data_IF_584559815970
#
_entry.id   IF_584559815970
#
_cell.length_a   1.000
_cell.length_b   1.000
_cell.length_c   1.000
_cell.angle_alpha   90.00
_cell.angle_beta   90.00
_cell.angle_gamma   90.00
#
_symmetry.space_group_name_H-M   'P 1'
#
loop_
_entity.id
_entity.type
_entity.pdbx_description
1 polymer ?
#
# COMPACT_ATOMS: atom_id res chain seq x y z
N UNK A 1 -40.73 31.82 -50.98
CA UNK A 1 -41.05 30.76 -50.75
C UNK A 1 -40.03 29.80 -50.21
N UNK A 2 -39.88 29.14 -49.08
CA UNK A 2 -40.75 28.35 -48.34
C UNK A 2 -39.89 28.38 -47.05
N UNK A 3 -41.61 29.00 -46.45
CA UNK A 3 -41.39 28.59 -44.88
C UNK A 3 -41.26 27.39 -44.29
N UNK A 4 -39.86 26.23 -44.61
CA UNK A 4 -39.73 25.02 -44.38
C UNK A 4 -39.11 25.35 -43.00
N UNK A 5 -39.99 26.06 -41.46
CA UNK A 5 -40.20 25.92 -40.63
C UNK A 5 -40.42 24.18 -39.92
N UNK A 6 -38.76 23.73 -40.35
CA UNK A 6 -39.20 22.58 -39.59
C UNK A 6 -38.87 22.23 -38.19
N UNK A 7 -40.22 22.03 -37.21
CA UNK A 7 -40.03 22.05 -36.14
C UNK A 7 -39.13 21.00 -35.49
N UNK A 8 -37.63 21.72 -35.55
CA UNK A 8 -36.32 20.72 -35.18
C UNK A 8 -36.49 21.12 -33.64
N UNK A 9 -36.63 20.07 -32.86
CA UNK A 9 -36.09 20.04 -31.58
C UNK A 9 -35.11 20.38 -31.18
N UNK A 10 -34.87 21.60 -30.15
CA UNK A 10 -33.81 21.87 -29.60
C UNK A 10 -32.57 20.83 -28.91
N UNK A 11 -31.50 20.94 -29.05
CA UNK A 11 -30.80 19.55 -28.06
C UNK A 11 -30.31 20.23 -26.95
N UNK A 12 -30.82 21.59 -26.90
CA UNK A 12 -30.75 21.73 -25.39
C UNK A 12 -31.60 21.29 -24.08
N UNK A 13 -31.18 21.00 -23.22
CA UNK A 13 -32.07 20.04 -22.02
C UNK A 13 -32.56 21.25 -20.76
N UNK A 14 -33.74 21.54 -20.56
CA UNK A 14 -33.90 22.23 -19.76
C UNK A 14 -33.17 21.66 -18.46
N UNK A 15 -33.18 22.60 -17.40
CA UNK A 15 -32.65 22.32 -15.68
C UNK A 15 -33.20 21.15 -15.02
N UNK A 16 -34.95 21.43 -15.16
CA UNK A 16 -35.69 20.43 -15.23
C UNK A 16 -35.50 18.65 -15.59
N UNK A 17 -35.10 18.89 -16.84
CA UNK A 17 -34.89 17.52 -17.20
C UNK A 17 -33.38 17.29 -16.95
N UNK A 18 -32.33 17.58 -16.83
CA UNK A 18 -31.05 17.63 -16.24
C UNK A 18 -31.16 16.63 -14.95
N UNK A 19 -32.13 17.64 -13.89
CA UNK A 19 -32.10 16.64 -12.35
C UNK A 19 -32.81 15.78 -12.78
N UNK A 20 -33.77 15.51 -13.36
CA UNK A 20 -34.73 14.39 -13.55
C UNK A 20 -34.04 13.00 -13.58
N UNK A 21 -32.73 13.67 -14.89
CA UNK A 21 -32.35 12.37 -15.43
C UNK A 21 -30.83 11.70 -14.18
N UNK A 22 -30.42 12.91 -13.64
CA UNK A 22 -29.16 12.92 -12.27
C UNK A 22 -30.55 12.05 -11.39
N UNK A 23 -31.40 12.39 -10.58
CA UNK A 23 -32.27 11.47 -9.99
C UNK A 23 -32.41 9.88 -10.62
N UNK A 24 -33.10 9.84 -11.64
CA UNK A 24 -33.38 8.52 -12.35
C UNK A 24 -31.97 7.55 -12.07
N UNK A 25 -30.98 8.05 -12.36
CA UNK A 25 -30.02 7.46 -12.99
C UNK A 25 -28.93 7.01 -11.60
N UNK A 26 -29.08 7.85 -10.12
CA UNK A 26 -28.82 7.86 -8.89
C UNK A 26 -30.12 6.85 -8.74
N UNK A 27 -30.95 6.26 -8.65
CA UNK A 27 -32.34 5.70 -8.34
C UNK A 27 -31.29 4.24 -9.12
N UNK A 28 -31.67 4.70 -10.01
CA UNK A 28 -30.99 2.90 -10.93
C UNK A 28 -29.44 2.21 -9.78
N UNK A 29 -28.84 3.23 -10.34
CA UNK A 29 -27.54 2.78 -9.31
C UNK A 29 -27.59 2.07 -8.46
N UNK A 30 -28.43 2.72 -7.40
CA UNK A 30 -28.56 2.73 -5.89
C UNK A 30 -29.49 1.07 -5.73
N UNK A 31 -30.46 0.68 -6.86
CA UNK A 31 -31.15 -0.51 -7.35
C UNK A 31 -29.94 -1.83 -7.70
N UNK A 32 -28.84 -1.32 -8.52
CA UNK A 32 -28.16 -2.52 -8.83
C UNK A 32 -27.24 -2.59 -8.16
N UNK A 33 -27.26 -1.90 -7.29
CA UNK A 33 -25.89 -2.49 -6.24
C UNK A 33 -26.63 -3.17 -4.89
N UNK A 34 -28.08 -2.07 -4.18
CA UNK A 34 -28.81 -3.36 -3.75
C UNK A 34 -28.94 -4.99 -4.42
N UNK A 35 -29.52 -5.34 -4.92
CA UNK A 35 -30.08 -6.30 -5.81
C UNK A 35 -28.51 -6.90 -5.98
N UNK A 36 -27.37 -6.74 -6.48
CA UNK A 36 -25.61 -7.17 -6.97
C UNK A 36 -25.56 -7.82 -5.54
N UNK A 37 -26.31 -7.07 -4.14
CA UNK A 37 -25.65 -7.14 -2.56
C UNK A 37 -26.63 -8.64 -2.31
N UNK A 38 -28.22 -8.64 -2.67
CA UNK A 38 -28.86 -9.58 -2.50
C UNK A 38 -29.06 -10.87 -2.73
N UNK A 39 -28.46 -11.00 -4.62
CA UNK A 39 -28.13 -11.56 -5.36
C UNK A 39 -27.13 -13.03 -4.86
N UNK A 40 -26.40 -12.79 -4.03
CA UNK A 40 -25.10 -13.31 -3.66
C UNK A 40 -24.23 -13.09 -4.56
N UNK A 41 -23.33 -14.25 -4.51
CA UNK A 41 -21.62 -14.22 -4.97
C UNK A 41 -22.25 -14.27 -6.80
N UNK A 42 -21.33 -13.52 -7.61
CA UNK A 42 -21.58 -13.24 -8.87
C UNK A 42 -21.30 -14.98 -9.02
N UNK A 43 -21.80 -15.49 -10.21
CA UNK A 43 -20.98 -16.72 -10.17
C UNK A 43 -20.05 -16.49 -10.88
N UNK A 44 -19.00 -17.68 -10.68
CA UNK A 44 -17.41 -17.45 -11.05
C UNK A 44 -17.18 -17.33 -12.48
N UNK A 45 -16.72 -16.41 -13.25
CA UNK A 45 -16.35 -16.24 -14.55
C UNK A 45 -16.12 -17.32 -15.13
N UNK A 46 -16.67 -18.34 -16.16
CA UNK A 46 -16.01 -19.08 -17.34
C UNK A 46 -14.99 -18.71 -17.20
N UNK A 47 -14.02 -19.36 -17.09
CA UNK A 47 -12.09 -19.15 -17.74
C UNK A 47 -12.52 -19.64 -19.27
N UNK A 48 -11.83 -17.82 -20.13
CA UNK A 48 -12.17 -17.96 -21.40
C UNK A 48 -11.46 -19.34 -22.28
N UNK A 49 -11.99 -20.04 -22.56
CA UNK A 49 -11.00 -21.22 -22.99
C UNK A 49 -10.75 -21.13 -24.46
N UNK A 50 -9.64 -22.05 -24.70
CA UNK A 50 -9.21 -21.83 -25.98
C UNK A 50 -10.06 -22.60 -26.60
N UNK A 51 -10.40 -22.37 -28.27
CA UNK A 51 -11.55 -22.73 -29.25
C UNK A 51 -10.18 -24.29 -29.81
N UNK A 52 -11.03 -25.01 -29.82
CA UNK A 52 -10.82 -26.39 -30.52
C UNK A 52 -10.14 -26.16 -32.20
N UNK A 53 -10.29 -25.29 -32.43
CA UNK A 53 -9.72 -24.47 -34.25
C UNK A 53 -8.20 -23.98 -34.20
N UNK A 54 -7.50 -23.76 -33.05
CA UNK A 54 -6.56 -22.99 -32.81
C UNK A 54 -5.58 -24.23 -33.05
N UNK A 55 -4.41 -24.02 -34.00
CA UNK A 55 -3.81 -25.20 -33.97
C UNK A 55 -2.60 -25.30 -32.89
N UNK A 56 -2.17 -24.16 -32.01
CA UNK A 56 -1.43 -24.64 -30.61
C UNK A 56 -2.27 -24.99 -29.58
N UNK A 57 -3.68 -24.77 -30.01
CA UNK A 57 -4.01 -25.81 -28.29
C UNK A 57 -3.46 -26.20 -27.06
N UNK A 58 -2.99 -27.16 -27.86
CA UNK A 58 -2.42 -28.08 -27.03
C UNK A 58 -1.30 -27.38 -26.10
N UNK A 59 -0.17 -27.04 -27.51
CA UNK A 59 1.12 -26.28 -26.68
C UNK A 59 0.54 -24.96 -25.85
N UNK A 60 -0.51 -24.35 -26.09
CA UNK A 60 -0.88 -23.19 -25.04
C UNK A 60 -1.44 -23.57 -23.63
N UNK A 61 -2.21 -24.68 -23.88
CA UNK A 61 -2.91 -25.58 -22.18
C UNK A 61 -1.25 -26.49 -21.40
N UNK A 62 -0.54 -26.70 -21.96
CA UNK A 62 1.04 -27.25 -21.07
C UNK A 62 1.81 -25.94 -20.98
N UNK A 63 1.61 -25.25 -21.48
CA UNK A 63 2.17 -23.74 -21.15
C UNK A 63 1.34 -23.21 -20.08
N UNK A 64 0.32 -23.24 -19.71
CA UNK A 64 -0.66 -22.58 -18.34
C UNK A 64 -0.18 -23.48 -17.45
N UNK A 65 -0.01 -25.00 -17.69
CA UNK A 65 -0.11 -25.77 -16.34
C UNK A 65 1.61 -25.95 -15.93
N UNK A 66 2.58 -25.47 -16.02
CA UNK A 66 3.71 -24.97 -15.97
C UNK A 66 3.61 -23.97 -15.40
N UNK A 67 2.71 -22.47 -15.94
CA UNK A 67 3.46 -21.55 -15.16
C UNK A 67 2.14 -21.51 -13.83
N UNK A 68 0.83 -22.71 -13.80
CA UNK A 68 -0.04 -22.63 -12.41
C UNK A 68 0.65 -23.76 -11.72
N UNK A 69 1.92 -24.49 -12.09
CA UNK A 69 2.71 -25.10 -11.11
C UNK A 69 3.95 -24.21 -10.44
N UNK A 70 4.52 -23.47 -11.76
CA UNK A 70 5.33 -22.33 -10.59
C UNK A 70 4.56 -21.31 -9.77
N UNK A 71 3.85 -20.73 -9.97
CA UNK A 71 2.57 -19.74 -9.02
C UNK A 71 2.10 -20.86 -7.71
N UNK A 72 1.93 -22.01 -7.72
CA UNK A 72 1.71 -22.65 -6.80
C UNK A 72 2.69 -22.90 -5.94
N UNK A 73 4.34 -23.03 -5.98
CA UNK A 73 5.40 -23.43 -5.91
C UNK A 73 6.04 -22.20 -4.89
N UNK A 74 5.55 -20.84 -5.85
CA UNK A 74 6.52 -19.43 -5.21
C UNK A 74 5.11 -19.33 -4.43
N UNK A 75 3.76 -19.45 -4.10
CA UNK A 75 2.80 -19.52 -3.15
C UNK A 75 3.17 -20.30 -2.15
N UNK A 76 3.44 -20.85 -2.27
CA UNK A 76 3.76 -21.93 -0.68
C UNK A 76 4.70 -21.34 -0.50
N UNK A 77 5.88 -20.74 -0.95
CA UNK A 77 6.97 -20.55 0.11
C UNK A 77 6.78 -19.04 0.65
N UNK A 78 6.14 -18.49 -0.01
CA UNK A 78 5.49 -17.15 0.52
C UNK A 78 4.51 -17.30 1.87
N UNK A 79 3.82 -18.19 0.91
CA UNK A 79 2.56 -18.78 2.50
C UNK A 79 4.04 -18.99 4.10
N UNK A 80 4.79 -20.26 3.77
CA UNK A 80 6.03 -20.69 4.64
C UNK A 80 6.63 -19.48 5.51
N UNK A 81 7.17 -18.53 4.55
CA UNK A 81 7.89 -17.41 4.93
C UNK A 81 7.14 -16.39 5.66
N UNK A 82 5.40 -16.25 5.42
CA UNK A 82 4.76 -15.84 6.17
C UNK A 82 4.62 -16.01 7.57
N UNK A 83 4.62 -17.49 7.89
CA UNK A 83 4.20 -18.19 9.25
C UNK A 83 5.43 -18.00 9.62
N UNK A 84 6.46 -18.60 9.52
CA UNK A 84 7.78 -18.30 10.29
C UNK A 84 8.26 -16.69 10.60
N UNK A 85 7.85 -15.83 9.80
CA UNK A 85 8.10 -14.26 10.33
C UNK A 85 7.07 -13.95 11.29
N UNK A 86 5.71 -14.55 11.17
CA UNK A 86 4.62 -14.14 12.15
C UNK A 86 4.93 -15.38 13.91
N UNK A 87 5.87 -16.40 13.79
CA UNK A 87 6.46 -16.74 14.99
C UNK A 87 7.68 -16.37 15.01
N UNK A 88 8.93 -15.70 14.80
CA UNK A 88 9.61 -15.39 14.85
C UNK A 88 9.08 -13.44 15.42
N UNK A 89 7.71 -13.08 15.31
CA UNK A 89 7.47 -11.55 15.80
C UNK A 89 7.04 -11.99 16.94
N UNK A 90 5.99 -12.84 17.10
CA UNK A 90 5.31 -13.15 18.36
C UNK A 90 6.67 -13.63 19.89
N UNK A 91 7.65 -14.93 19.17
CA UNK A 91 8.80 -14.59 20.38
C UNK A 91 9.53 -13.54 20.65
N UNK A 92 9.44 -12.27 19.79
CA UNK A 92 10.33 -11.05 19.86
C UNK A 92 9.24 -10.56 20.83
N UNK A 93 8.47 -10.46 20.70
CA UNK A 93 7.16 -9.42 21.73
C UNK A 93 7.16 -10.74 23.21
N UNK A 94 7.14 -11.92 23.33
CA UNK A 94 7.52 -12.70 24.64
C UNK A 94 8.74 -12.41 25.41
N UNK A 95 10.26 -12.07 24.23
CA UNK A 95 11.62 -11.79 24.95
C UNK A 95 11.11 -10.06 25.17
N UNK A 96 10.36 -9.48 24.39
CA UNK A 96 10.47 -7.69 25.34
C UNK A 96 9.40 -8.02 26.79
N UNK A 97 8.44 -8.37 26.82
CA UNK A 97 8.08 -8.75 27.65
C UNK A 97 7.99 -9.34 29.05
N UNK A 98 8.96 -10.39 29.02
CA UNK A 98 9.92 -10.90 29.94
C UNK A 98 10.76 -10.30 30.58
N UNK A 99 11.84 -9.25 29.13
CA UNK A 99 13.04 -8.28 29.97
C UNK A 99 12.00 -7.17 30.59
N UNK A 100 10.57 -6.55 30.47
CA UNK A 100 9.60 -5.69 31.16
C UNK A 100 10.46 -6.05 32.48
N UNK A 101 9.79 -7.15 32.21
CA UNK A 101 9.26 -7.93 34.00
C UNK A 101 10.48 -8.21 34.87
N UNK A 102 11.59 -8.22 34.26
CA UNK A 102 13.46 -8.52 35.14
C UNK A 102 13.63 -6.94 35.29
N UNK A 103 13.02 -5.98 35.39
CA UNK A 103 13.65 -4.41 35.13
C UNK A 103 12.90 -4.10 36.52
N UNK A 104 12.39 -4.95 37.67
CA UNK A 104 11.94 -4.24 38.70
C UNK A 104 12.03 -5.10 40.14
N UNK A 105 13.56 -5.36 40.35
CA UNK A 105 14.09 -6.05 41.60
C UNK A 105 15.37 -4.51 41.95
N UNK A 106 15.43 -4.51 42.76
CA UNK A 106 15.85 -2.97 43.34
C UNK A 106 17.37 -2.99 43.80
N UNK A 107 18.06 -1.89 43.73
CA UNK A 107 19.24 -1.68 44.21
C UNK A 107 19.46 -0.28 44.28
N UNK A 108 18.50 0.65 45.27
CA UNK A 108 19.65 1.76 45.94
C UNK A 108 19.35 3.22 44.99
N UNK A 109 18.67 4.51 45.79
CA UNK A 109 18.55 5.58 45.38
C UNK A 109 19.47 6.70 45.84
N UNK A 110 19.63 7.78 45.09
CA UNK A 110 20.36 8.98 45.78
C UNK A 110 19.29 10.62 45.62
N UNK A 111 19.63 11.27 46.73
CA UNK A 111 18.47 11.95 47.29
C UNK A 111 18.39 13.53 46.72
N UNK A 112 17.53 14.06 47.13
CA UNK A 112 16.32 15.19 46.89
C UNK A 112 17.27 16.36 47.86
N UNK A 113 18.19 17.16 46.73
CA UNK A 113 18.70 18.33 47.61
C UNK A 113 19.37 19.66 47.10
N UNK A 114 18.50 20.16 45.64
CA UNK A 114 18.86 21.32 44.95
C UNK A 114 17.85 21.98 44.50
N UNK A 115 17.17 22.38 45.21
CA UNK A 115 15.55 23.31 45.07
C UNK A 115 16.60 24.77 45.59
N UNK A 116 16.14 25.58 45.37
CA UNK A 116 16.10 27.02 45.61
C UNK A 116 17.60 28.11 45.64
N UNK A 117 18.04 28.97 44.89
CA UNK A 117 18.63 29.98 45.32
C UNK A 117 17.87 30.97 44.04
N UNK A 118 16.48 31.70 44.23
CA UNK A 118 16.51 32.95 43.50
C UNK A 118 17.60 34.43 43.16
N UNK A 119 17.33 34.74 42.14
CA UNK A 119 16.98 36.09 42.22
C UNK A 119 17.24 36.80 40.66
N UNK A 120 15.68 37.01 40.22
CA UNK A 120 15.41 38.77 39.72
C UNK A 120 16.75 39.29 38.98
N UNK A 121 16.36 40.30 37.71
CA UNK A 121 15.59 40.80 37.32
C UNK A 121 15.73 41.39 35.31
N UNK A 122 14.36 41.28 35.02
CA UNK A 122 14.64 42.54 33.65
C UNK A 122 15.83 42.43 32.17
N UNK A 123 15.18 43.07 31.00
CA UNK A 123 15.51 43.81 29.93
C UNK A 123 15.78 42.49 28.95
N UNK A 124 14.86 42.45 28.01
CA UNK A 124 14.86 42.80 26.47
C UNK A 124 15.79 41.76 25.03
N UNK A 125 15.56 41.40 24.06
CA UNK A 125 15.81 41.40 23.17
C UNK A 125 16.31 40.05 22.78
N UNK A 126 15.98 39.24 21.35
CA UNK A 126 16.29 38.32 20.53
C UNK A 126 16.65 37.20 20.63
N UNK A 127 15.29 36.23 20.53
CA UNK A 127 15.19 34.80 20.57
C UNK A 127 15.24 34.62 18.80
N UNK A 128 16.24 33.71 18.34
CA UNK A 128 16.01 32.94 17.09
C UNK A 128 14.77 32.11 16.83
N UNK A 129 14.12 31.95 15.84
CA UNK A 129 12.96 31.09 15.45
C UNK A 129 13.13 29.71 15.94
N UNK A 130 12.15 29.25 16.56
CA UNK A 130 12.54 28.05 17.28
C UNK A 130 12.02 26.98 15.80
N UNK A 131 13.33 26.03 15.38
CA UNK A 131 13.68 25.16 14.88
C UNK A 131 12.18 24.79 14.69
N UNK A 132 11.54 24.53 13.96
CA UNK A 132 10.25 23.46 14.12
C UNK A 132 10.77 21.68 14.37
N UNK A 133 10.12 21.13 15.34
CA UNK A 133 10.66 19.80 15.48
C UNK A 133 9.58 19.06 14.50
N UNK A 134 11.20 18.79 13.24
CA UNK A 134 10.20 17.91 12.04
C UNK A 134 9.81 17.06 13.05
N UNK A 135 8.78 16.01 13.00
CA UNK A 135 7.86 15.18 13.35
C UNK A 135 8.43 13.98 13.65
N UNK A 136 8.59 13.43 14.54
CA UNK A 136 9.78 11.84 14.52
C UNK A 136 9.38 10.88 13.43
N UNK A 137 8.15 11.20 13.37
CA UNK A 137 7.52 10.09 12.38
C UNK A 137 8.02 10.16 10.51
N UNK A 138 8.35 11.98 10.25
CA UNK A 138 8.64 11.97 9.13
C UNK A 138 10.94 11.84 8.78
N UNK A 139 11.11 12.19 10.11
CA UNK A 139 12.23 11.48 10.20
C UNK A 139 12.63 9.67 10.19
N UNK A 140 12.07 9.05 10.74
CA UNK A 140 11.57 7.68 10.45
C UNK A 140 11.18 7.47 8.82
N UNK A 141 10.51 7.92 8.66
CA UNK A 141 9.95 7.96 7.03
C UNK A 141 11.29 7.82 5.85
N UNK A 142 11.87 9.37 6.14
CA UNK A 142 12.89 9.48 5.36
C UNK A 142 14.10 8.86 5.46
N UNK A 143 14.44 8.08 7.03
CA UNK A 143 15.87 6.81 6.54
C UNK A 143 15.42 5.89 5.84
N UNK A 144 13.48 5.76 6.46
CA UNK A 144 13.70 4.06 5.96
C UNK A 144 13.54 4.00 4.07
N UNK A 145 13.29 5.46 3.73
CA UNK A 145 13.67 5.54 2.32
C UNK A 145 14.67 5.76 2.05
N UNK A 146 15.58 6.32 2.51
CA UNK A 146 17.23 6.06 1.75
C UNK A 146 17.61 4.71 2.50
N UNK A 147 17.66 3.90 3.51
CA UNK A 147 17.88 2.75 3.26
C UNK A 147 17.34 1.45 1.61
N UNK A 148 15.86 2.17 1.98
CA UNK A 148 15.50 1.38 0.50
C UNK A 148 15.99 1.59 -0.90
N UNK A 149 16.91 2.91 -1.01
CA UNK A 149 17.05 3.19 -2.47
C UNK A 149 18.83 2.74 -1.80
N UNK A 150 19.10 2.55 -0.68
CA UNK A 150 20.86 1.98 -0.72
C UNK A 150 20.40 1.12 -1.16
N UNK A 151 19.69 0.27 -0.30
CA UNK A 151 19.53 -1.73 -0.92
C UNK A 151 19.13 -1.58 -2.77
N UNK A 152 18.63 -0.71 -3.41
CA UNK A 152 18.32 -1.10 -5.01
C UNK A 152 19.73 -0.86 -5.43
N UNK A 153 20.47 0.24 -4.96
CA UNK A 153 21.90 0.56 -5.54
C UNK A 153 22.50 -0.62 -5.00
N UNK A 154 22.68 -1.15 -4.22
CA UNK A 154 23.92 -2.11 -3.74
C UNK A 154 23.23 -3.02 -4.68
N UNK A 155 22.20 -3.70 -5.04
CA UNK A 155 21.60 -4.70 -5.61
C UNK A 155 21.83 -4.44 -7.51
N UNK A 156 21.87 -3.52 -7.70
CA UNK A 156 22.36 -3.31 -9.17
C UNK A 156 23.59 -2.69 -9.24
N UNK A 157 24.64 -3.14 -8.42
CA UNK A 157 25.99 -2.76 -8.13
C UNK A 157 26.41 -4.27 -8.24
N UNK A 158 25.97 -5.50 -7.44
CA UNK A 158 26.06 -6.72 -8.00
C UNK A 158 25.87 -7.26 -9.24
N UNK A 159 24.48 -6.86 -10.01
CA UNK A 159 24.22 -6.96 -11.01
C UNK A 159 25.26 -6.63 -11.95
N UNK A 160 25.98 -5.53 -11.90
CA UNK A 160 26.81 -4.65 -12.65
C UNK A 160 28.29 -5.56 -12.73
N UNK A 161 28.74 -6.13 -11.29
CA UNK A 161 29.92 -6.92 -11.25
C UNK A 161 30.20 -7.71 -12.08
N UNK A 162 28.54 -8.82 -11.27
CA UNK A 162 28.45 -9.98 -12.47
C UNK A 162 28.74 -9.64 -14.15
N UNK A 163 27.97 -8.57 -14.39
CA UNK A 163 28.08 -8.15 -15.88
C UNK A 163 29.58 -7.85 -16.38
N UNK A 164 30.56 -7.39 -15.78
CA UNK A 164 31.88 -7.12 -16.18
C UNK A 164 32.93 -8.42 -15.51
N UNK A 165 32.22 -9.02 -14.91
CA UNK A 165 33.60 -10.77 -14.99
C UNK A 165 32.53 -11.59 -16.09
N UNK A 166 31.65 -11.53 -16.64
CA UNK A 166 31.23 -11.87 -17.60
C UNK A 166 31.85 -11.67 -18.55
N UNK A 167 32.39 -10.19 -19.01
CA UNK A 167 33.12 -9.60 -19.55
C UNK A 167 34.48 -10.03 -19.52
N UNK A 168 35.22 -9.98 -19.05
CA UNK A 168 36.64 -10.55 -18.78
C UNK A 168 37.07 -11.62 -19.05
N UNK A 169 36.03 -12.85 -18.71
CA UNK A 169 36.15 -14.31 -18.85
C UNK A 169 36.43 -14.64 -20.66
N UNK A 170 36.17 -13.63 -21.28
CA UNK A 170 36.00 -13.62 -22.96
C UNK A 170 37.25 -12.86 -23.30
#
# INVERSE_FOLDING_TARGET
>A
MAKYCLKKQSKRLTCKKKFKIQRKVREHSRKLKKTSKEFGRKKSEKSISVPNKCPFKAEVLMEAEQKRAEAKASGSEHKICRQQRAVKKKGAKQRKKMKKNTDWTDESPPPLSLLLLEEEEDNAVSSPPPSVPISSRAIRKAVKRHKKNQQKIAKSADKLALQLDEKMEV
#
